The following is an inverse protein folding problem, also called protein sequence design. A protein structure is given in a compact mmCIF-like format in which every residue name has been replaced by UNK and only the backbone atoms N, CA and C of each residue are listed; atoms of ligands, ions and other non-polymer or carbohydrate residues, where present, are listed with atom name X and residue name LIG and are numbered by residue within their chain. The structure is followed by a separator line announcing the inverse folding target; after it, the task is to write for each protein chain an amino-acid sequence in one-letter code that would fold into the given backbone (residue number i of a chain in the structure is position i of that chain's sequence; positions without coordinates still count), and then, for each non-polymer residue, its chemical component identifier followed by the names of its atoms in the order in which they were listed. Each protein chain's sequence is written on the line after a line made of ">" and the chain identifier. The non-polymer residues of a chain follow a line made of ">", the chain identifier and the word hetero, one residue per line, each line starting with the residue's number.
data_IF_080876664865
#
_entry.id   IF_080876664865
#
_cell.length_a   1.000
_cell.length_b   1.000
_cell.length_c   1.000
_cell.angle_alpha   90.00
_cell.angle_beta   90.00
_cell.angle_gamma   90.00
#
_symmetry.space_group_name_H-M   'P 1'
#
loop_
_entity.id
_entity.type
_entity.pdbx_description
1 polymer ?
#
# COMPACT_ATOMS: atom_id res chain seq x y z
N UNK A 1 -10.14 -2.63 -4.12
CA UNK A 1 -10.22 -2.59 -5.67
C UNK A 1 -8.91 -2.85 -6.26
N UNK A 2 -8.68 -3.00 -7.29
CA UNK A 2 -7.24 -3.11 -8.33
C UNK A 2 -6.37 -1.77 -8.00
N UNK A 3 -6.96 -0.25 -7.29
CA UNK A 3 -6.61 0.74 -6.47
C UNK A 3 -5.54 0.42 -5.35
N UNK A 4 -5.75 -0.69 -4.40
CA UNK A 4 -4.86 -1.02 -3.44
C UNK A 4 -3.18 -0.97 -3.69
N UNK A 5 -3.37 -2.53 -4.85
CA UNK A 5 -2.24 -3.12 -5.06
C UNK A 5 -1.21 -1.76 -5.61
N UNK A 6 -1.76 -1.19 -6.47
CA UNK A 6 -0.84 -0.32 -6.89
C UNK A 6 -0.98 0.98 -6.16
N UNK A 7 -1.28 1.37 -5.17
CA UNK A 7 -1.38 2.10 -3.75
C UNK A 7 -0.13 1.56 -3.27
N UNK A 8 0.20 0.55 -2.83
CA UNK A 8 1.32 -0.28 -2.29
C UNK A 8 2.45 0.04 -2.93
N UNK A 9 2.39 -0.23 -4.41
CA UNK A 9 3.26 -0.14 -5.33
C UNK A 9 4.32 0.54 -4.98
N UNK A 10 3.20 2.27 -5.46
CA UNK A 10 4.03 3.46 -5.55
C UNK A 10 4.74 3.80 -4.35
N UNK A 11 4.36 3.57 -3.45
CA UNK A 11 4.69 3.86 -1.83
C UNK A 11 5.94 3.10 -1.80
N UNK A 12 6.42 2.07 -2.08
CA UNK A 12 7.49 1.16 -2.60
C UNK A 12 8.70 1.70 -3.01
N UNK A 13 8.21 2.50 -4.58
CA UNK A 13 9.16 3.26 -5.53
C UNK A 13 9.63 4.35 -4.67
N UNK A 14 9.05 5.29 -3.60
CA UNK A 14 9.73 6.38 -3.24
C UNK A 14 10.59 5.73 -1.88
N UNK A 15 10.57 4.66 -1.76
CA UNK A 15 11.52 4.30 -1.18
C UNK A 15 13.10 4.28 -1.76
N UNK A 16 14.37 4.44 -0.95
CA UNK A 16 15.40 3.64 -1.62
C UNK A 16 15.98 2.54 -1.64
N UNK A 17 17.06 1.55 -2.16
CA UNK A 17 17.35 0.88 -2.06
C UNK A 17 17.60 -0.13 -0.35
N UNK A 18 18.47 0.99 -0.05
CA UNK A 18 18.53 0.33 1.38
C UNK A 18 17.10 0.60 2.42
N UNK A 19 16.19 1.44 2.23
CA UNK A 19 14.88 1.40 2.86
C UNK A 19 14.25 0.13 2.40
N UNK A 20 14.02 -0.40 1.03
CA UNK A 20 13.33 -1.53 0.91
C UNK A 20 13.64 -2.32 1.46
N UNK A 21 15.27 -2.89 1.45
CA UNK A 21 15.57 -3.56 2.05
C UNK A 21 15.25 -3.85 3.93
N UNK A 22 15.30 -2.50 4.27
CA UNK A 22 14.92 -3.05 5.99
C UNK A 22 13.66 -2.85 5.99
N UNK A 23 12.86 -2.48 5.03
CA UNK A 23 11.15 -2.80 4.44
C UNK A 23 10.99 -4.28 4.91
N UNK A 24 11.43 -5.03 3.77
CA UNK A 24 11.60 -6.16 3.70
C UNK A 24 12.33 -7.19 4.78
N UNK A 25 12.80 -6.75 5.61
CA UNK A 25 13.60 -7.20 6.96
C UNK A 25 12.44 -6.81 7.76
N UNK A 26 11.34 -6.19 7.91
CA UNK A 26 10.77 -6.11 8.95
C UNK A 26 9.40 -6.92 8.63
N UNK A 27 9.00 -6.97 7.36
CA UNK A 27 8.10 -7.73 6.50
C UNK A 27 8.58 -9.46 6.24
N UNK A 28 9.27 -9.35 7.09
CA UNK A 28 9.79 -10.80 7.01
C UNK A 28 9.67 -11.56 8.77
N UNK A 29 10.17 -10.66 9.31
CA UNK A 29 10.57 -10.60 10.63
C UNK A 29 9.07 -10.70 11.57
N UNK A 30 8.43 -9.83 11.17
CA UNK A 30 6.95 -9.64 12.27
C UNK A 30 5.92 -10.64 11.57
N UNK A 31 6.20 -11.57 10.56
CA UNK A 31 5.33 -11.98 9.68
C UNK A 31 5.82 -13.84 9.27
N UNK A 32 5.54 -14.50 10.35
CA UNK A 32 5.99 -15.93 9.73
C UNK A 32 5.17 -16.19 8.66
N UNK A 33 4.09 -15.71 7.79
CA UNK A 33 3.30 -16.15 6.81
C UNK A 33 4.74 -15.82 5.55
N UNK A 34 5.56 -15.02 5.45
CA UNK A 34 6.63 -14.60 4.88
C UNK A 34 7.76 -15.24 4.83
N UNK A 35 8.19 -15.84 3.65
CA UNK A 35 9.48 -16.97 4.13
C UNK A 35 10.90 -15.84 3.84
N UNK A 36 11.88 -16.00 4.62
CA UNK A 36 13.12 -15.09 4.46
C UNK A 36 13.73 -15.30 3.20
N UNK A 37 14.04 -16.31 2.56
CA UNK A 37 14.04 -16.53 0.73
C UNK A 37 12.97 -16.44 -0.17
N UNK A 38 11.82 -15.41 0.39
CA UNK A 38 11.04 -15.22 -0.50
C UNK A 38 11.41 -13.67 -0.42
N UNK A 39 11.85 -12.98 0.16
CA UNK A 39 11.82 -11.88 0.36
C UNK A 39 13.44 -11.23 0.42
N UNK A 40 14.36 -12.08 0.07
CA UNK A 40 16.51 -11.93 -0.07
C UNK A 40 16.18 -10.91 -1.18
N UNK A 41 15.48 -11.49 -2.12
CA UNK A 41 15.62 -11.36 -4.24
C UNK A 41 14.29 -10.54 -4.15
N UNK A 42 13.25 -10.07 -3.34
CA UNK A 42 12.63 -9.74 -3.86
C UNK A 42 12.35 -8.11 -4.27
N UNK A 43 12.01 -8.00 -5.53
CA UNK A 43 12.14 -6.57 -5.80
C UNK A 43 10.67 -6.25 -5.01
N UNK A 44 9.95 -4.77 -5.98
CA UNK A 44 9.31 -3.85 -5.17
C UNK A 44 7.54 -4.35 -5.64
N UNK A 45 7.75 -5.41 -6.63
CA UNK A 45 6.59 -5.63 -7.61
C UNK A 45 6.25 -7.07 -6.50
N UNK A 46 6.98 -7.98 -6.35
CA UNK A 46 7.10 -9.22 -5.62
C UNK A 46 6.94 -8.98 -4.23
N UNK A 47 7.50 -8.64 -3.69
CA UNK A 47 7.14 -7.74 -2.52
C UNK A 47 5.39 -7.28 -1.99
N UNK A 48 4.62 -6.69 -3.22
CA UNK A 48 3.32 -6.48 -3.00
C UNK A 48 2.74 -7.51 -3.32
N UNK A 49 2.98 -7.99 -4.17
CA UNK A 49 2.43 -9.43 -4.45
C UNK A 49 2.17 -10.57 -3.47
N UNK A 50 3.45 -10.56 -2.56
CA UNK A 50 3.45 -11.59 -1.23
C UNK A 50 2.37 -10.79 -0.36
N UNK A 51 2.64 -9.51 -0.02
CA UNK A 51 1.71 -8.87 0.71
C UNK A 51 0.62 -9.18 0.36
N UNK A 52 0.03 -8.73 -0.83
CA UNK A 52 -1.46 -8.92 -1.00
C UNK A 52 -2.02 -10.30 -0.87
N UNK A 53 -1.62 -11.43 -1.43
CA UNK A 53 -1.48 -12.77 -1.43
C UNK A 53 -1.54 -13.44 -0.08
N UNK A 54 -0.53 -13.04 1.16
CA UNK A 54 -0.82 -13.46 2.38
C UNK A 54 -2.31 -13.02 3.38
N UNK A 55 -1.97 -11.50 2.90
CA UNK A 55 -2.76 -10.66 3.70
C UNK A 55 -4.32 -10.15 3.43
N UNK A 56 -4.24 -10.08 2.22
CA UNK A 56 -5.48 -9.47 1.61
C UNK A 56 -5.04 -7.92 1.08
N UNK A 57 -5.55 -7.56 0.03
CA UNK A 57 -5.45 -6.00 -0.12
C UNK A 57 -5.68 -4.78 0.50
N UNK A 58 -6.77 -4.81 1.86
CA UNK A 58 -7.18 -4.03 2.91
C UNK A 58 -5.52 -4.42 4.07
N UNK A 59 -5.61 -5.32 4.18
CA UNK A 59 -5.01 -5.46 5.32
C UNK A 59 -3.09 -5.29 4.94
N UNK A 60 -2.78 -5.62 4.05
CA UNK A 60 -1.80 -5.34 3.13
C UNK A 60 -1.15 -3.48 3.37
N UNK A 61 -2.35 -2.97 2.79
CA UNK A 61 -2.49 -1.46 3.54
C UNK A 61 -1.64 -1.08 4.47
N UNK A 62 -2.75 -1.78 5.70
CA UNK A 62 -2.84 -1.29 7.01
C UNK A 62 -1.07 -1.78 7.69
N UNK A 63 -0.47 -2.99 7.69
CA UNK A 63 0.53 -3.13 7.87
C UNK A 63 1.99 -2.58 6.84
N UNK A 64 1.88 -2.49 5.70
CA UNK A 64 2.67 -1.66 5.17
C UNK A 64 2.78 0.01 5.64
N UNK A 65 1.72 0.70 5.75
CA UNK A 65 1.74 1.66 7.12
C UNK A 65 2.52 1.67 8.14
N UNK A 66 1.99 0.46 9.11
CA UNK A 66 2.59 0.32 9.88
C UNK A 66 4.49 -0.14 10.04
N UNK A 67 4.97 -0.59 9.01
CA UNK A 67 6.36 -0.85 8.85
C UNK A 67 6.99 0.46 8.54
N UNK A 68 6.17 1.43 7.15
CA UNK A 68 6.96 2.57 6.84
C UNK A 68 6.66 3.06 8.38
N UNK A 69 6.46 3.49 9.43
CA UNK A 69 6.35 4.26 10.79
C UNK A 69 7.61 3.67 11.66
N UNK A 70 7.42 2.33 11.55
CA UNK A 70 8.77 1.75 12.22
C UNK A 70 10.05 2.34 11.60
N UNK A 71 9.95 2.27 10.33
CA UNK A 71 10.93 3.33 10.00
C UNK A 71 11.66 4.43 9.80
N UNK A 72 10.56 5.21 10.45
CA UNK A 72 10.56 6.22 10.40
C UNK A 72 10.69 7.27 9.41
N UNK A 73 9.62 6.71 8.23
CA UNK A 73 9.27 6.77 7.20
C UNK A 73 7.63 7.32 7.02
N UNK A 74 7.44 8.29 7.83
CA UNK A 74 5.87 8.80 8.22
C UNK A 74 4.98 9.39 7.50
N UNK A 75 6.08 10.55 6.44
CA UNK A 75 5.36 11.14 5.18
C UNK A 75 4.94 9.88 4.48
N UNK A 76 5.62 9.26 3.68
CA UNK A 76 4.82 7.96 3.32
C UNK A 76 3.79 7.52 3.91
N UNK A 77 3.72 7.04 5.32
CA UNK A 77 3.03 6.39 5.83
C UNK A 77 1.64 7.02 5.73
N UNK A 78 1.69 8.37 5.98
CA UNK A 78 0.55 9.36 6.05
C UNK A 78 -0.50 9.25 4.64
N UNK A 79 0.64 9.61 3.84
CA UNK A 79 0.34 9.34 2.34
C UNK A 79 -0.44 8.48 2.03
N UNK A 80 0.11 6.80 2.37
CA UNK A 80 -0.39 5.89 1.89
C UNK A 80 -2.12 5.95 2.50
N UNK A 81 -1.85 6.03 4.15
CA UNK A 81 -3.19 5.57 4.81
C UNK A 81 -4.09 6.63 3.82
N UNK A 82 -3.56 8.35 3.88
CA UNK A 82 -4.72 9.10 3.43
C UNK A 82 -5.54 9.06 1.83
N UNK A 83 -4.42 8.47 1.03
CA UNK A 83 -4.82 7.74 -0.17
C UNK A 83 -5.98 6.91 -0.04
N UNK A 84 -5.37 5.48 0.93
CA UNK A 84 -6.46 4.39 1.24
C UNK A 84 -7.73 4.82 1.17
N UNK A 85 -7.81 6.43 2.78
CA UNK A 85 -8.84 6.51 2.95
C UNK A 85 -10.03 7.17 1.90
N UNK A 86 -8.99 7.77 0.97
CA UNK A 86 -10.25 8.85 0.47
C UNK A 86 -10.87 7.94 -0.72
N UNK A 87 -10.36 6.85 -1.04
CA UNK A 87 -10.75 5.78 -1.96
C UNK A 87 -12.71 5.38 -1.68
N UNK A 88 -12.53 5.38 -0.38
CA UNK A 88 -14.26 5.18 0.17
C UNK A 88 -15.21 6.63 0.81
N UNK A 89 -14.21 7.27 0.07
CA UNK A 89 -14.91 9.46 0.39
C UNK A 89 -15.14 9.80 -1.11
N UNK A 90 -14.77 9.50 -1.83
CA UNK A 90 -15.27 9.81 -3.59
C UNK A 90 -16.64 10.42 -3.72
N UNK A 91 -17.11 11.33 -3.88
CA UNK A 91 -18.53 11.84 -4.35
C UNK A 91 -18.88 11.24 -5.50
N UNK A 92 -19.81 10.12 -5.80
CA UNK A 92 -20.03 9.88 -7.13
C UNK A 92 -20.88 11.24 -7.61
N UNK A 93 -20.00 12.01 -8.60
CA UNK A 93 -20.19 13.23 -9.23
C UNK A 93 -21.65 12.84 -10.22
N UNK A 94 -22.94 13.13 -9.82
CA UNK A 94 -24.30 12.79 -10.33
C UNK A 94 -23.73 13.77 -11.24
N UNK A 95 -23.48 13.81 -12.42
CA UNK A 95 -23.63 14.64 -13.68
C UNK A 95 -25.07 15.01 -14.34
N UNK A 96 -25.88 15.99 -14.15
CA UNK A 96 -26.86 16.89 -14.99
C UNK A 96 -28.11 16.05 -15.58
N UNK A 97 -29.16 16.20 -15.06
CA UNK A 97 -30.53 16.65 -16.22
C UNK A 97 -30.69 17.89 -15.78
N UNK A 98 -30.68 18.87 -16.51
CA UNK A 98 -31.32 19.95 -16.89
C UNK A 98 -32.75 19.84 -17.35
N UNK A 99 -33.79 20.19 -16.28
CA UNK A 99 -35.57 20.69 -16.66
C UNK A 99 -35.06 22.05 -17.29
N UNK A 100 -35.30 22.10 -18.17
CA UNK A 100 -35.37 23.74 -19.13
C UNK A 100 -37.06 23.41 -18.22
N UNK A 101 -37.92 24.74 -17.76
CA UNK A 101 -39.30 25.04 -17.49
C UNK A 101 -39.51 25.19 -18.85
N UNK A 102 -41.23 25.00 -19.21
CA UNK A 102 -41.51 25.60 -20.45
C UNK A 102 -42.42 26.83 -19.82
#
# INVERSE_FOLDING_TARGET
>A
MASDKVLLLNSLKDLREAELKEFQWHLKNDHESISESEMEKADRLKTVDKMVKCFGPEEAVKIKVGILKMMNQNNLAEQLENKHKQVDKAPVRKSKLKMVPV
#
